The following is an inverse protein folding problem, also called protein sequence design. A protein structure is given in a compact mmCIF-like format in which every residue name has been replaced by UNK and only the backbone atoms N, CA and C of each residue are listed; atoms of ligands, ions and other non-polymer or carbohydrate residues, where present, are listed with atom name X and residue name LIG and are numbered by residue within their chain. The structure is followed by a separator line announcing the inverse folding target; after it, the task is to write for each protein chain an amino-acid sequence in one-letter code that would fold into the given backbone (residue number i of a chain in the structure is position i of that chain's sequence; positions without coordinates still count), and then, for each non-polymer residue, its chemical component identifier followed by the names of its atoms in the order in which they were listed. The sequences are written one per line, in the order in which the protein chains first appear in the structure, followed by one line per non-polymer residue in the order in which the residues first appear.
data_IF_306344920555
#
_entry.id   IF_306344920555
#
_cell.length_a   1.000
_cell.length_b   1.000
_cell.length_c   1.000
_cell.angle_alpha   90.00
_cell.angle_beta   90.00
_cell.angle_gamma   90.00
#
_symmetry.space_group_name_H-M   'P 1'
#
loop_
_entity.id
_entity.type
_entity.pdbx_description
1 polymer ?
#
# COMPACT_ATOMS: atom_id res chain seq x y z
N UNK A 1 47.42 -18.07 48.50
CA UNK A 1 46.52 -19.21 47.62
C UNK A 1 44.90 -18.88 46.74
N UNK A 2 44.45 -18.76 47.82
CA UNK A 2 42.58 -18.07 46.89
C UNK A 2 42.88 -16.58 46.67
N UNK A 3 43.23 -15.67 47.53
CA UNK A 3 43.47 -14.75 47.09
C UNK A 3 44.23 -13.97 45.36
N UNK A 4 44.96 -15.02 45.03
CA UNK A 4 45.81 -14.85 44.02
C UNK A 4 45.34 -15.32 42.87
N UNK A 5 44.42 -16.25 43.28
CA UNK A 5 43.15 -16.82 41.84
C UNK A 5 42.24 -15.78 41.63
N UNK A 6 41.68 -15.27 42.74
CA UNK A 6 40.55 -14.18 42.00
C UNK A 6 41.42 -12.77 42.03
N UNK A 7 42.23 -12.96 42.27
CA UNK A 7 43.37 -11.05 41.28
C UNK A 7 43.64 -11.72 40.14
N UNK A 8 44.41 -13.16 39.78
CA UNK A 8 44.35 -13.79 38.61
C UNK A 8 43.28 -13.24 37.34
N UNK A 9 41.75 -13.84 37.86
CA UNK A 9 40.70 -13.76 36.94
C UNK A 9 40.13 -12.51 37.10
N UNK A 10 39.86 -11.68 37.97
CA UNK A 10 39.51 -10.33 37.59
C UNK A 10 40.88 -9.78 36.94
N UNK A 11 41.71 -9.73 36.43
CA UNK A 11 42.90 -9.10 35.39
C UNK A 11 42.40 -10.04 33.90
N UNK A 12 42.27 -10.81 34.00
CA UNK A 12 41.74 -12.17 32.45
C UNK A 12 40.92 -11.68 32.72
N UNK A 13 39.53 -11.19 32.87
CA UNK A 13 38.68 -10.66 32.69
C UNK A 13 38.40 -8.56 32.20
N UNK A 14 39.42 -8.52 32.81
CA UNK A 14 39.47 -7.10 32.25
C UNK A 14 40.34 -6.89 30.84
N UNK A 15 41.52 -7.82 30.86
CA UNK A 15 41.92 -8.07 29.42
C UNK A 15 41.10 -8.62 28.25
N UNK A 16 40.49 -9.48 28.83
CA UNK A 16 39.43 -10.13 27.74
C UNK A 16 38.24 -9.00 27.42
N UNK A 17 37.51 -7.81 27.92
CA UNK A 17 36.83 -6.68 27.80
C UNK A 17 37.61 -5.85 27.03
N UNK A 18 38.77 -5.56 26.97
CA UNK A 18 39.49 -4.50 26.42
C UNK A 18 40.23 -5.15 24.91
N UNK A 19 40.00 -6.58 24.76
CA UNK A 19 40.47 -7.27 23.32
C UNK A 19 39.01 -7.38 23.08
N UNK A 20 37.79 -7.41 23.48
CA UNK A 20 36.30 -7.03 22.15
C UNK A 20 36.02 -5.79 21.88
N UNK A 21 36.98 -4.87 22.62
CA UNK A 21 36.36 -3.60 22.81
C UNK A 21 37.07 -2.63 21.70
N UNK A 22 37.88 -2.94 20.86
CA UNK A 22 38.75 -2.41 19.75
C UNK A 22 39.09 -2.92 18.21
N UNK A 23 37.96 -3.50 17.91
CA UNK A 23 37.66 -4.31 16.88
C UNK A 23 37.71 -3.01 15.96
N UNK A 24 37.92 -1.65 15.23
CA UNK A 24 38.12 -0.99 14.30
C UNK A 24 37.01 -1.77 13.13
N UNK A 25 36.33 -1.63 12.81
CA UNK A 25 35.29 -2.55 12.27
C UNK A 25 36.04 -1.91 10.53
N UNK A 26 35.85 -2.92 9.86
CA UNK A 26 36.07 -3.01 8.36
C UNK A 26 35.84 -0.89 7.81
N UNK A 27 36.25 -0.55 6.90
CA UNK A 27 36.04 0.74 6.48
C UNK A 27 35.53 0.67 5.61
N UNK A 28 34.43 1.24 6.05
CA UNK A 28 33.16 1.03 5.84
C UNK A 28 32.75 1.83 3.87
N UNK A 29 32.36 1.04 3.31
CA UNK A 29 32.45 1.01 1.91
C UNK A 29 31.33 2.03 1.90
N UNK A 30 30.78 3.02 0.90
CA UNK A 30 29.53 3.94 1.16
C UNK A 30 28.62 2.82 0.31
N UNK A 31 27.43 2.83 0.89
CA UNK A 31 26.61 2.30 0.69
C UNK A 31 25.60 2.43 -0.66
N UNK A 32 25.68 1.06 -1.21
CA UNK A 32 25.42 1.33 -2.67
C UNK A 32 23.80 0.32 -2.61
N UNK A 33 22.92 1.04 -3.73
CA UNK A 33 21.39 0.20 -3.79
C UNK A 33 22.12 -1.28 -4.44
N UNK A 34 21.87 -2.38 -3.38
CA UNK A 34 21.79 -3.66 -3.84
C UNK A 34 20.52 -4.22 -4.28
N UNK A 35 20.41 -4.84 -5.34
CA UNK A 35 18.80 -5.64 -5.46
C UNK A 35 18.16 -5.76 -4.79
N UNK A 36 18.10 -6.42 -3.66
CA UNK A 36 17.63 -6.67 -2.80
C UNK A 36 17.05 -5.63 -1.72
N UNK A 37 17.96 -4.49 -1.70
CA UNK A 37 17.42 -3.30 -1.50
C UNK A 37 16.39 -2.34 -2.09
N UNK A 38 16.68 -2.68 -3.93
CA UNK A 38 15.69 -2.17 -4.37
C UNK A 38 14.30 -2.82 -4.67
N UNK A 39 14.47 -3.80 -4.28
CA UNK A 39 13.29 -4.88 -4.13
C UNK A 39 12.43 -4.22 -2.74
N UNK A 40 12.76 -4.33 -1.77
CA UNK A 40 12.65 -3.81 -0.26
C UNK A 40 11.92 -2.22 -0.87
N UNK A 41 12.68 -1.68 -2.02
CA UNK A 41 11.37 -0.26 -2.41
C UNK A 41 10.68 -0.43 -2.93
N UNK A 42 10.67 -1.66 -4.01
CA UNK A 42 9.58 -1.36 -4.73
C UNK A 42 7.76 -1.58 -4.21
N UNK A 43 7.54 -1.89 -3.41
CA UNK A 43 6.36 -1.73 -2.37
C UNK A 43 5.68 -0.75 -2.30
N UNK A 44 6.87 0.22 -1.93
CA UNK A 44 6.74 1.81 -1.14
C UNK A 44 7.03 2.89 -2.62
N UNK A 45 7.70 2.45 -3.29
CA UNK A 45 7.68 3.34 -4.75
C UNK A 45 6.51 2.62 -5.39
N UNK A 46 6.08 1.90 -5.43
CA UNK A 46 5.04 1.22 -6.82
C UNK A 46 3.52 2.06 -6.04
N UNK A 47 3.33 2.02 -4.77
CA UNK A 47 2.34 2.63 -3.90
C UNK A 47 2.08 4.08 -3.91
N UNK A 48 3.04 4.59 -4.18
CA UNK A 48 3.83 6.03 -4.04
C UNK A 48 3.13 6.62 -5.64
N UNK A 49 3.77 6.12 -6.17
CA UNK A 49 3.37 6.01 -8.02
C UNK A 49 1.81 5.84 -8.02
N UNK A 50 1.45 5.17 -7.83
CA UNK A 50 -0.07 5.00 -7.96
C UNK A 50 -0.93 6.10 -7.79
N UNK A 51 -0.36 6.75 -6.50
CA UNK A 51 -1.14 8.26 -5.72
C UNK A 51 -0.84 9.03 -6.78
N UNK A 52 0.82 8.48 -7.06
CA UNK A 52 0.95 10.50 -8.21
C UNK A 52 0.24 9.81 -9.61
N UNK A 53 -0.43 9.00 -10.42
CA UNK A 53 -0.99 8.88 -11.34
C UNK A 53 -2.31 9.29 -11.22
N UNK A 54 -3.10 9.45 -9.83
CA UNK A 54 -4.42 9.82 -9.80
C UNK A 54 -3.95 11.25 -9.07
N UNK A 55 -3.24 12.25 -9.20
CA UNK A 55 -3.60 13.26 -8.98
C UNK A 55 -3.91 14.46 -9.19
N UNK A 56 -3.86 14.09 -11.30
CA UNK A 56 -4.96 14.89 -11.79
C UNK A 56 -6.27 14.42 -11.56
N UNK A 57 -7.14 13.67 -10.91
CA UNK A 57 -8.01 13.46 -10.26
C UNK A 57 -8.65 14.64 -9.12
N UNK A 58 -7.44 14.81 -8.44
CA UNK A 58 -7.63 15.73 -7.61
C UNK A 58 -7.71 17.30 -8.03
N UNK A 59 -6.76 17.83 -8.98
CA UNK A 59 -7.15 18.95 -9.76
C UNK A 59 -8.56 19.07 -10.18
N UNK A 60 -8.95 18.23 -11.07
CA UNK A 60 -10.21 18.15 -11.56
C UNK A 60 -11.23 18.33 -10.47
N UNK A 61 -10.92 18.12 -9.28
CA UNK A 61 -12.14 18.06 -7.72
C UNK A 61 -12.03 19.57 -7.33
N UNK A 62 -10.47 20.04 -7.30
CA UNK A 62 -10.20 21.61 -7.01
C UNK A 62 -10.84 22.67 -8.23
N UNK A 63 -10.95 22.50 -9.50
CA UNK A 63 -11.28 23.03 -10.67
C UNK A 63 -12.57 22.82 -10.52
N UNK A 64 -13.36 22.05 -10.19
CA UNK A 64 -14.64 22.28 -10.49
C UNK A 64 -15.33 22.55 -8.42
N UNK A 65 -14.79 23.61 -7.80
CA UNK A 65 -14.94 23.54 -6.52
C UNK A 65 -15.99 22.47 -5.50
N UNK A 66 -15.11 21.09 -6.42
CA UNK A 66 -15.98 19.56 -5.64
C UNK A 66 -15.42 19.63 -4.45
N UNK A 67 -15.62 20.40 -2.92
CA UNK A 67 -14.64 20.08 -2.09
C UNK A 67 -15.32 18.81 -1.22
N UNK A 68 -16.41 18.15 -1.65
CA UNK A 68 -16.70 17.11 -1.21
C UNK A 68 -15.75 16.08 -1.35
N UNK A 69 -15.32 16.24 -3.04
CA UNK A 69 -14.43 15.37 -3.45
C UNK A 69 -12.87 15.17 -3.41
N UNK A 70 -12.68 16.88 -3.03
CA UNK A 70 -11.20 16.90 -2.55
C UNK A 70 -11.35 16.13 -1.24
N UNK A 71 -12.03 16.28 -0.40
CA UNK A 71 -12.41 16.11 1.83
C UNK A 71 -11.98 14.12 0.86
N UNK A 72 -12.92 13.90 0.55
CA UNK A 72 -12.66 12.74 0.30
C UNK A 72 -11.60 11.64 -0.47
N UNK A 73 -11.00 12.29 -1.68
CA UNK A 73 -9.58 12.26 -2.15
C UNK A 73 -8.38 12.33 -1.37
N UNK A 74 -8.53 13.18 0.09
CA UNK A 74 -7.56 13.47 0.66
C UNK A 74 -7.49 12.29 1.72
N UNK A 75 -8.59 11.81 2.38
CA UNK A 75 -8.47 11.31 3.37
C UNK A 75 -8.77 9.61 3.10
N UNK A 76 -8.95 9.47 1.75
CA UNK A 76 -9.02 7.94 1.28
C UNK A 76 -8.31 7.66 -0.01
N UNK A 77 -7.82 7.73 -0.98
CA UNK A 77 -6.46 7.27 -2.23
C UNK A 77 -5.74 7.94 -1.47
N UNK A 78 -5.23 9.32 -0.54
CA UNK A 78 -3.95 10.01 0.01
C UNK A 78 -4.14 9.65 1.64
N UNK A 79 -5.05 8.72 2.19
CA UNK A 79 -5.01 8.54 3.72
C UNK A 79 -3.65 7.95 4.36
N UNK A 80 -3.11 7.05 3.22
CA UNK A 80 -1.98 6.62 3.81
C UNK A 80 -0.80 6.88 3.75
N UNK A 81 -0.87 8.43 2.81
CA UNK A 81 0.15 8.37 2.16
C UNK A 81 1.44 9.02 3.50
N UNK A 82 1.12 9.58 4.13
CA UNK A 82 1.91 9.42 5.71
C UNK A 82 3.12 8.73 5.81
N UNK A 83 2.55 7.44 5.91
CA UNK A 83 2.94 6.40 6.19
C UNK A 83 3.47 5.61 5.63
N UNK A 84 3.22 5.87 3.67
CA UNK A 84 4.03 5.38 2.70
C UNK A 84 5.41 6.43 2.47
N UNK A 85 5.25 7.90 3.22
CA UNK A 85 6.54 9.02 2.61
C UNK A 85 7.00 8.42 3.96
N UNK A 86 7.19 8.21 5.26
CA UNK A 86 7.74 7.49 6.48
C UNK A 86 8.87 6.55 6.12
N UNK A 87 7.61 5.40 5.08
CA UNK A 87 8.43 3.95 5.36
C UNK A 87 9.25 4.55 3.80
N UNK A 88 9.24 5.13 3.01
CA UNK A 88 9.96 5.50 2.46
C UNK A 88 11.47 5.75 2.66
N UNK A 89 11.24 7.10 3.15
CA UNK A 89 12.54 7.72 3.73
C UNK A 89 13.44 7.04 4.22
N UNK A 90 12.68 6.36 5.41
CA UNK A 90 13.64 5.37 6.14
C UNK A 90 14.26 4.31 5.53
N UNK A 91 13.86 3.70 4.70
CA UNK A 91 14.43 2.66 3.71
C UNK A 91 15.34 3.46 2.58
N UNK A 92 15.84 4.95 2.40
CA UNK A 92 16.49 5.04 1.43
C UNK A 92 17.97 4.53 2.07
N UNK A 93 18.96 4.58 1.30
CA UNK A 93 20.22 4.73 1.56
C UNK A 93 20.56 6.28 2.85
N UNK A 94 21.46 6.45 3.92
CA UNK A 94 21.77 7.28 4.20
C UNK A 94 21.99 8.99 3.83
N UNK A 95 22.61 8.70 3.14
CA UNK A 95 22.93 10.19 1.69
C UNK A 95 21.90 10.67 1.42
N UNK A 96 20.50 9.64 1.08
CA UNK A 96 19.61 10.31 0.75
C UNK A 96 18.16 10.47 1.69
N UNK A 97 18.57 9.64 2.68
CA UNK A 97 17.47 9.93 3.73
C UNK A 97 16.81 11.27 3.97
N UNK A 98 17.86 12.19 4.63
CA UNK A 98 17.78 13.84 5.37
C UNK A 98 16.85 14.39 3.99
N UNK A 99 17.14 14.13 2.48
CA UNK A 99 16.47 15.00 1.93
C UNK A 99 15.16 14.09 1.28
N UNK A 100 14.99 13.03 1.89
CA UNK A 100 13.83 12.39 1.57
C UNK A 100 12.84 12.77 2.54
N UNK A 101 13.67 12.70 3.82
CA UNK A 101 12.50 13.13 4.84
C UNK A 101 11.78 14.67 4.96
N UNK A 102 12.55 15.57 4.40
CA UNK A 102 12.50 17.25 4.19
C UNK A 102 11.49 17.59 3.24
N UNK A 103 11.77 16.53 2.24
CA UNK A 103 9.89 16.44 1.00
C UNK A 103 9.14 15.47 1.30
N UNK A 104 9.32 14.84 2.20
CA UNK A 104 7.96 13.89 3.06
C UNK A 104 7.39 14.76 3.51
N UNK A 105 8.17 15.62 4.47
CA UNK A 105 7.16 17.15 5.89
C UNK A 105 6.82 18.07 4.71
N UNK A 106 7.57 18.38 3.36
CA UNK A 106 6.31 19.20 2.76
C UNK A 106 5.99 19.02 1.98
N UNK A 107 5.51 17.42 1.39
CA UNK A 107 4.63 16.95 0.64
C UNK A 107 2.82 17.42 1.54
N UNK A 108 3.63 16.85 3.18
CA UNK A 108 2.55 16.17 4.15
C UNK A 108 2.29 17.68 4.56
N UNK A 109 3.10 18.86 4.21
CA UNK A 109 2.41 20.27 5.17
C UNK A 109 1.60 20.94 3.95
N UNK A 110 1.95 20.32 2.60
CA UNK A 110 0.89 21.17 0.90
C UNK A 110 -0.18 20.32 1.58
N UNK A 111 0.10 19.40 1.66
CA UNK A 111 -1.55 18.88 1.71
C UNK A 111 -2.48 19.18 3.14
N UNK A 112 -1.76 18.96 3.88
CA UNK A 112 -2.68 19.87 5.18
C UNK A 112 -3.16 20.97 4.67
N UNK A 113 -2.09 22.19 4.15
CA UNK A 113 -2.94 23.50 3.88
C UNK A 113 -4.21 23.74 3.06
N UNK A 114 -3.70 22.44 2.01
CA UNK A 114 -5.08 22.10 0.54
C UNK A 114 -6.23 21.87 1.23
N UNK A 115 -5.85 20.96 2.44
CA UNK A 115 -7.19 20.32 3.61
C UNK A 115 -7.76 21.57 4.02
N UNK A 116 -7.33 22.35 4.42
CA UNK A 116 -8.00 23.66 5.27
C UNK A 116 -8.41 24.57 4.04
N UNK A 117 -7.82 24.73 2.90
CA UNK A 117 -8.61 25.84 1.91
C UNK A 117 -9.57 24.70 1.42
N UNK A 118 -9.41 23.53 0.91
CA UNK A 118 -10.71 23.07 1.03
C UNK A 118 -11.84 23.12 1.93
N UNK A 119 -11.63 23.59 2.98
CA UNK A 119 -12.81 24.18 4.32
C UNK A 119 -12.66 24.95 4.34
N UNK A 120 -12.01 25.54 3.88
CA UNK A 120 -12.33 27.33 3.49
C UNK A 120 -13.33 27.77 2.22
N UNK A 121 -13.35 26.77 1.51
CA UNK A 121 -13.42 26.62 0.04
C UNK A 121 -12.88 27.82 -0.96
N UNK A 122 -11.57 27.83 -0.53
CA UNK A 122 -10.67 28.81 -1.24
C UNK A 122 -9.50 27.87 -1.98
N UNK A 123 -10.31 28.51 -3.70
CA UNK A 123 -9.97 27.53 -4.60
C UNK A 123 -8.62 28.51 -4.80
N UNK A 124 -7.93 30.02 -4.91
CA UNK A 124 -6.67 29.50 -5.18
C UNK A 124 -5.91 29.40 -4.16
N UNK A 125 -6.47 29.12 -2.85
CA UNK A 125 -5.25 28.19 -2.18
C UNK A 125 -5.22 27.56 -1.73
N UNK A 126 -6.21 26.36 -2.23
CA UNK A 126 -6.33 24.98 -2.82
C UNK A 126 -5.30 24.74 -3.92
N UNK A 127 -5.69 25.63 -5.44
CA UNK A 127 -5.07 24.81 -6.50
C UNK A 127 -3.54 25.30 -6.50
N UNK A 128 -3.09 26.40 -5.48
CA UNK A 128 -1.14 27.10 -5.23
C UNK A 128 -0.90 25.63 -4.61
N UNK A 129 -1.41 25.19 -3.14
CA UNK A 129 -0.55 24.07 -2.48
C UNK A 129 -0.94 22.79 -3.30
N UNK A 130 -2.14 22.78 -3.93
CA UNK A 130 -2.23 21.86 -5.54
C UNK A 130 -0.68 21.36 -6.12
N UNK A 131 -0.35 22.16 -6.36
CA UNK A 131 0.88 22.59 -7.33
C UNK A 131 2.27 22.15 -6.38
N UNK A 132 2.34 22.44 -5.53
CA UNK A 132 3.26 22.47 -4.72
C UNK A 132 3.59 21.39 -4.45
N UNK A 133 2.45 20.49 -3.76
CA UNK A 133 1.97 19.24 -3.68
C UNK A 133 2.99 17.97 -4.54
N UNK A 134 2.03 18.52 -5.71
CA UNK A 134 2.71 17.81 -6.79
C UNK A 134 4.32 17.61 -7.66
N UNK A 135 4.75 19.17 -6.63
CA UNK A 135 6.39 19.58 -7.31
C UNK A 135 7.07 18.72 -6.31
N UNK A 136 6.53 18.96 -5.07
CA UNK A 136 7.48 17.97 -3.94
C UNK A 136 7.63 15.93 -4.39
N UNK A 137 6.46 16.16 -4.45
CA UNK A 137 6.25 14.64 -4.64
C UNK A 137 6.70 14.19 -5.72
N UNK A 138 7.26 15.11 -7.09
CA UNK A 138 8.07 14.78 -8.55
C UNK A 138 9.34 14.45 -7.65
N UNK A 139 9.89 15.61 -6.54
CA UNK A 139 10.96 15.58 -5.92
C UNK A 139 11.03 14.73 -5.06
N UNK A 140 10.67 14.05 -4.74
CA UNK A 140 10.79 13.15 -4.06
C UNK A 140 11.10 11.57 -4.81
N UNK A 141 10.58 11.51 -6.07
CA UNK A 141 10.25 10.65 -6.57
C UNK A 141 11.79 10.68 -7.44
N UNK A 142 12.76 12.00 -7.32
CA UNK A 142 13.82 12.04 -8.32
C UNK A 142 14.56 11.31 -7.33
N UNK A 143 14.60 11.56 -5.90
CA UNK A 143 15.71 11.02 -5.06
C UNK A 143 15.57 9.52 -5.20
N UNK A 144 14.51 9.05 -5.46
CA UNK A 144 14.49 7.29 -5.41
C UNK A 144 15.27 6.80 -6.89
N UNK A 145 15.64 5.78 -6.39
CA UNK A 145 16.96 5.05 -7.13
C UNK A 145 16.03 4.81 -8.48
N UNK A 146 16.17 5.38 -9.82
CA UNK A 146 15.48 4.50 -10.89
C UNK A 146 14.98 3.20 -11.11
N UNK A 147 15.71 2.24 -10.57
CA UNK A 147 15.64 0.86 -10.72
C UNK A 147 14.54 0.35 -10.36
N UNK A 148 14.36 0.90 -8.49
CA UNK A 148 13.67 0.94 -8.09
C UNK A 148 11.96 1.42 -8.24
N UNK A 149 11.84 2.51 -9.17
CA UNK A 149 10.50 2.69 -9.67
C UNK A 149 10.45 2.18 -11.31
N UNK A 150 11.70 1.83 -11.86
CA UNK A 150 10.83 0.71 -13.20
C UNK A 150 10.38 -0.25 -12.70
N UNK A 151 11.49 -1.03 -11.58
CA UNK A 151 10.65 -2.58 -10.92
C UNK A 151 9.22 -2.29 -10.60
N UNK A 152 9.20 -1.07 -9.90
CA UNK A 152 7.44 -0.80 -9.70
C UNK A 152 6.43 -0.51 -10.52
N UNK A 153 6.90 0.05 -11.92
CA UNK A 153 6.14 0.84 -12.82
C UNK A 153 6.04 -0.37 -14.25
N UNK A 154 6.63 -1.51 -13.60
CA UNK A 154 7.07 -3.20 -14.30
C UNK A 154 5.52 -3.62 -14.15
N UNK A 155 4.38 -3.91 -15.43
CA UNK A 155 3.04 -4.78 -15.01
C UNK A 155 3.54 -6.07 -14.51
N UNK A 156 2.99 -5.69 -12.99
CA UNK A 156 2.93 -7.31 -11.92
C UNK A 156 2.26 -7.88 -13.09
N UNK A 157 3.26 -9.43 -13.41
CA UNK A 157 1.97 -10.24 -13.89
C UNK A 157 0.99 -10.49 -13.53
N UNK A 158 0.21 -10.12 -14.13
CA UNK A 158 -1.66 -10.62 -13.61
C UNK A 158 -1.77 -11.64 -12.77
N UNK A 159 -1.32 -11.98 -11.76
CA UNK A 159 -1.75 -13.08 -10.63
C UNK A 159 -3.49 -13.22 -11.16
N UNK A 160 -4.18 -14.33 -11.23
CA UNK A 160 -5.29 -14.09 -11.55
C UNK A 160 -6.16 -13.79 -10.10
N UNK A 161 -6.72 -13.16 -10.37
CA UNK A 161 -8.17 -12.78 -9.23
C UNK A 161 -8.45 -13.86 -8.87
N UNK A 162 -8.84 -14.11 -7.16
CA UNK A 162 -9.37 -15.24 -7.08
C UNK A 162 -10.91 -15.01 -7.76
N UNK A 163 -11.65 -14.29 -8.15
CA UNK A 163 -12.60 -13.94 -8.93
C UNK A 163 -12.32 -14.60 -10.76
N UNK A 164 -11.26 -14.40 -11.10
CA UNK A 164 -10.87 -15.07 -12.58
C UNK A 164 -11.25 -16.57 -12.51
N UNK A 165 -10.10 -17.30 -11.65
CA UNK A 165 -10.43 -18.23 -11.01
C UNK A 165 -12.11 -18.94 -11.00
N UNK A 166 -12.52 -18.23 -10.26
CA UNK A 166 -14.46 -19.09 -10.26
C UNK A 166 -15.31 -18.78 -11.55
N UNK A 167 -14.62 -17.84 -12.41
CA UNK A 167 -15.50 -17.55 -13.72
C UNK A 167 -15.25 -17.89 -14.76
N UNK A 168 -14.09 -18.90 -14.80
CA UNK A 168 -14.30 -20.27 -15.35
C UNK A 168 -15.26 -21.41 -15.46
N UNK A 169 -16.46 -20.91 -15.56
CA UNK A 169 -17.38 -22.08 -15.47
C UNK A 169 -17.14 -23.22 -17.01
N UNK A 170 -16.53 -24.10 -16.71
CA UNK A 170 -16.87 -25.26 -17.66
C UNK A 170 -17.92 -25.42 -18.55
N UNK A 171 -18.13 -24.59 -19.73
CA UNK A 171 -19.17 -24.74 -20.83
C UNK A 171 -20.38 -25.90 -20.33
N UNK A 172 -21.37 -25.59 -19.98
CA UNK A 172 -22.30 -26.60 -19.41
C UNK A 172 -22.34 -27.78 -20.55
N UNK A 173 -21.88 -28.88 -20.55
CA UNK A 173 -22.29 -30.41 -20.91
C UNK A 173 -22.90 -30.53 -21.42
N UNK A 174 -23.65 -30.34 -22.54
CA UNK A 174 -25.48 -30.45 -22.95
C UNK A 174 -26.09 -31.83 -22.77
N UNK A 175 -26.65 -31.25 -21.18
CA UNK A 175 -27.03 -32.42 -20.36
C UNK A 175 -28.02 -32.99 -21.15
N UNK A 176 -28.27 -34.28 -22.39
CA UNK A 176 -29.68 -35.00 -22.90
C UNK A 176 -30.22 -35.16 -21.92
N UNK A 177 -31.40 -34.79 -21.75
CA UNK A 177 -31.83 -35.28 -21.33
C UNK A 177 -32.92 -36.77 -21.24
N UNK A 178 -32.11 -37.70 -20.29
CA UNK A 178 -33.05 -39.25 -20.54
C UNK A 178 -35.00 -39.23 -20.88
N UNK A 179 -35.71 -39.72 -21.63
CA UNK A 179 -37.14 -39.62 -21.14
C UNK A 179 -37.45 -40.53 -20.64
N UNK A 180 -37.39 -40.41 -19.41
CA UNK A 180 -38.21 -41.63 -18.23
C UNK A 180 -38.71 -41.25 -17.06
N UNK A 181 -39.08 -39.91 -16.68
CA UNK A 181 -39.49 -39.48 -15.34
C UNK A 181 -40.75 -38.66 -15.73
N UNK A 182 -41.77 -39.37 -16.50
CA UNK A 182 -43.15 -38.78 -16.74
C UNK A 182 -43.95 -39.72 -15.88
N UNK A 183 -43.77 -40.38 -15.20
CA UNK A 183 -45.29 -40.87 -14.20
C UNK A 183 -45.08 -40.55 -12.67
N UNK A 184 -45.61 -39.28 -12.70
CA UNK A 184 -46.35 -39.03 -11.03
C UNK A 184 -47.57 -39.67 -11.58
N UNK A 185 -47.91 -41.16 -10.33
CA UNK A 185 -49.14 -40.72 -9.93
C UNK A 185 -49.28 -40.11 -8.87
N UNK A 186 -50.90 -40.12 -9.35
CA UNK A 186 -51.59 -38.72 -8.01
C UNK A 186 -52.22 -39.24 -6.90
N UNK A 187 -51.89 -38.94 -5.89
CA UNK A 187 -52.15 -39.13 -4.12
C UNK A 187 -53.17 -38.67 -4.26
N UNK A 188 -54.59 -39.09 -4.14
CA UNK A 188 -55.91 -38.91 -3.74
C UNK A 188 -56.04 -38.47 -2.41
N UNK A 189 -56.14 -36.91 -2.03
CA UNK A 189 -56.61 -36.85 -0.62
C UNK A 189 -57.70 -36.80 -0.65
N UNK A 190 -58.68 -37.47 0.22
CA UNK A 190 -60.04 -37.27 0.00
C UNK A 190 -60.50 -36.25 0.96
N UNK A 191 -61.85 -35.56 -0.09
CA UNK A 191 -62.20 -34.37 0.06
C UNK A 191 -63.83 -34.52 0.78
N UNK A 192 -64.12 -33.88 2.16
CA UNK A 192 -65.13 -33.68 2.89
C UNK A 192 -66.71 -33.59 1.92
N UNK A 193 -67.60 -34.44 2.19
CA UNK A 193 -69.08 -34.32 1.87
C UNK A 193 -69.75 -33.24 0.61
N UNK A 194 -70.82 -33.78 -0.66
CA UNK A 194 -71.20 -33.12 -1.48
C UNK A 194 -72.41 -32.05 -0.83
N UNK A 195 -72.64 -30.97 -1.97
CA UNK A 195 -73.53 -30.32 -2.02
C UNK A 195 -73.90 -29.73 -3.12
N UNK A 196 -75.13 -30.07 -3.20
CA UNK A 196 -76.26 -30.00 -4.60
C UNK A 196 -77.71 -30.56 -4.07
N UNK A 197 -78.78 -30.26 -4.19
CA UNK A 197 -78.95 -29.64 -5.16
C UNK A 197 -80.42 -28.76 -4.64
N UNK A 198 -81.19 -27.96 -5.72
CA UNK A 198 -82.37 -26.70 -5.48
C UNK A 198 -83.17 -27.58 -5.96
N UNK A 199 -84.52 -27.38 -4.45
CA UNK A 199 -85.94 -26.83 -5.02
C UNK A 199 -86.53 -25.85 -3.69
#
# INVERSE_FOLDING_TARGET
MKRYRAVVGVLLAAIATFLVSCGSGPTAVAPTYTPEKIAQLQSYVGRIEANRIRLPELEKYIEKDNWVNVDNFTHGPLGQLRSELSRLSSQLLPADQSKAEVLSEDILGHLQKLDEASTKRDYSGAIAQYREFVGDFDALLSVVPEAARQKASAPTVKTPSVYDMTTSIPDPEEVRPEPEDMVRTPVLLDDETPAAEAS
#
